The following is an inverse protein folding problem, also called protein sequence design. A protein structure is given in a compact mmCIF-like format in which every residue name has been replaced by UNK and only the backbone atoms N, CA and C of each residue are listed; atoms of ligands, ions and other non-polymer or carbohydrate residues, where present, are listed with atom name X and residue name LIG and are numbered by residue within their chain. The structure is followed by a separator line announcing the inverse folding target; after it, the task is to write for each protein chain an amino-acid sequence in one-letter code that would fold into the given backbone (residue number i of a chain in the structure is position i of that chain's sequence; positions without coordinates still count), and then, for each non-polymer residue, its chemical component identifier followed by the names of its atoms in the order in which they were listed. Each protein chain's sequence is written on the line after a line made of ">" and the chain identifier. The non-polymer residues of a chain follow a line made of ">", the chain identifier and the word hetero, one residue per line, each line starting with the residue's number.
data_IF_327034607133
#
_entry.id   IF_327034607133
#
_cell.length_a   1.000
_cell.length_b   1.000
_cell.length_c   1.000
_cell.angle_alpha   90.00
_cell.angle_beta   90.00
_cell.angle_gamma   90.00
#
_symmetry.space_group_name_H-M   'P 1'
#
loop_
_entity.id
_entity.type
_entity.pdbx_description
1 polymer ?
#
# COMPACT_ATOMS: atom_id res chain seq x y z
N UNK A 1 -22.88 21.77 7.41
CA UNK A 1 -22.57 20.75 6.39
C UNK A 1 -21.53 19.57 6.69
N UNK A 2 -22.27 18.10 6.76
CA UNK A 2 -21.45 16.98 7.16
C UNK A 2 -20.35 16.75 5.98
N UNK A 3 -19.45 16.68 6.02
CA UNK A 3 -18.61 16.32 4.81
C UNK A 3 -18.85 15.03 5.24
N UNK A 4 -19.45 14.27 3.95
CA UNK A 4 -19.83 12.67 3.60
C UNK A 4 -18.59 12.40 3.28
N UNK A 5 -18.06 11.27 4.54
CA UNK A 5 -16.66 10.36 4.11
C UNK A 5 -16.96 9.34 3.49
N UNK A 6 -16.64 9.62 2.10
CA UNK A 6 -16.27 8.67 1.10
C UNK A 6 -16.13 7.36 1.42
N UNK A 7 -17.05 6.65 1.40
CA UNK A 7 -16.72 5.01 1.56
C UNK A 7 -15.49 4.32 0.61
N UNK A 8 -14.35 3.77 1.09
CA UNK A 8 -13.33 3.15 0.28
C UNK A 8 -14.27 2.32 -0.53
N UNK A 9 -13.51 2.33 -1.79
CA UNK A 9 -13.60 1.01 -2.79
C UNK A 9 -13.71 -0.17 -1.92
N UNK A 10 -15.27 -0.90 -2.05
CA UNK A 10 -15.32 -2.31 -1.95
C UNK A 10 -14.26 -3.53 -3.03
N UNK A 11 -13.37 -3.65 -2.20
CA UNK A 11 -12.28 -4.82 -3.05
C UNK A 11 -12.73 -6.28 -2.66
N UNK A 12 -13.11 -7.20 -3.38
CA UNK A 12 -12.85 -8.89 -3.61
C UNK A 12 -11.74 -8.95 -3.01
N UNK A 13 -11.72 -11.02 -2.68
CA UNK A 13 -10.98 -11.44 -1.87
C UNK A 13 -9.59 -11.74 -3.02
N UNK A 14 -10.13 -11.68 -4.32
CA UNK A 14 -9.34 -12.06 -4.98
C UNK A 14 -8.19 -10.40 -5.27
N UNK A 15 -8.66 -9.21 -5.40
CA UNK A 15 -8.26 -8.02 -5.63
C UNK A 15 -7.62 -7.85 -4.20
N UNK A 16 -7.87 -8.64 -3.29
CA UNK A 16 -6.55 -8.08 -2.12
C UNK A 16 -5.67 -8.88 -2.23
N UNK A 17 -5.85 -10.17 -2.71
CA UNK A 17 -5.12 -11.44 -2.65
C UNK A 17 -3.64 -10.82 -3.67
N UNK A 18 -3.63 -10.54 -4.63
CA UNK A 18 -3.36 -9.96 -5.84
C UNK A 18 -2.67 -9.27 -5.49
N UNK A 19 -2.47 -8.11 -4.82
CA UNK A 19 -2.13 -6.79 -4.33
C UNK A 19 -1.19 -7.28 -2.98
N UNK A 20 -1.27 -8.29 -2.15
CA UNK A 20 -0.83 -8.98 -1.11
C UNK A 20 0.25 -9.55 -1.46
N UNK A 21 0.30 -10.17 -2.33
CA UNK A 21 1.18 -11.72 -3.40
C UNK A 21 2.14 -10.25 -3.94
N UNK A 22 2.14 -9.31 -4.67
CA UNK A 22 3.13 -8.37 -5.27
C UNK A 22 3.90 -7.52 -4.05
N UNK A 23 3.09 -7.09 -3.28
CA UNK A 23 3.65 -6.30 -1.82
C UNK A 23 4.93 -7.37 -1.17
N UNK A 24 4.35 -8.70 -0.82
CA UNK A 24 5.27 -9.69 -0.93
C UNK A 24 6.45 -10.11 -1.50
N UNK A 25 6.36 -9.90 -3.03
CA UNK A 25 7.14 -10.13 -3.83
C UNK A 25 8.32 -9.25 -4.29
N UNK A 26 7.57 -7.99 -4.08
CA UNK A 26 8.39 -6.62 -3.94
C UNK A 26 9.19 -6.36 -3.18
N UNK A 27 9.02 -6.87 -1.62
CA UNK A 27 9.23 -6.87 -0.65
C UNK A 27 10.21 -8.06 -0.63
N UNK A 28 10.73 -9.17 -0.86
CA UNK A 28 11.27 -10.33 -0.60
C UNK A 28 12.55 -9.43 -1.69
N UNK A 29 12.13 -9.45 -3.24
CA UNK A 29 13.10 -8.98 -3.99
C UNK A 29 14.17 -7.64 -3.90
N UNK A 30 13.34 -6.84 -2.47
CA UNK A 30 13.94 -5.32 -2.30
C UNK A 30 13.56 -4.55 -3.86
N UNK A 31 12.32 -4.47 -4.61
CA UNK A 31 12.04 -3.76 -5.70
C UNK A 31 11.43 -2.71 -5.38
N UNK A 32 11.94 -1.41 -5.99
CA UNK A 32 10.97 0.29 -5.71
C UNK A 32 9.49 -0.39 -5.94
N UNK A 33 8.35 0.18 -5.40
CA UNK A 33 6.78 -0.09 -5.88
C UNK A 33 6.25 1.77 -5.98
N UNK A 34 5.83 2.03 -6.47
CA UNK A 34 4.70 2.85 -6.76
C UNK A 34 3.36 2.23 -6.57
N UNK A 35 2.82 2.62 -5.19
CA UNK A 35 1.76 2.74 -4.61
C UNK A 35 0.10 3.81 -4.98
N UNK A 36 -0.52 3.20 -5.13
CA UNK A 36 -1.89 4.19 -5.58
C UNK A 36 -2.80 4.04 -4.17
N UNK A 37 -2.97 4.73 -3.44
CA UNK A 37 -3.56 5.06 -2.38
C UNK A 37 -4.82 6.09 -2.37
N UNK A 38 -5.78 5.44 -1.66
CA UNK A 38 -7.30 5.95 -0.97
C UNK A 38 -7.09 7.43 -0.66
N UNK A 39 -7.37 8.07 -1.09
CA UNK A 39 -7.90 9.62 -1.04
C UNK A 39 -6.18 10.26 -0.39
N UNK A 40 -5.17 9.64 -1.33
CA UNK A 40 -3.78 9.99 -1.17
C UNK A 40 -3.26 10.60 -2.12
N UNK A 41 -1.94 11.13 -2.17
CA UNK A 41 -1.38 10.50 -3.22
C UNK A 41 -0.43 9.30 -3.55
N UNK A 42 0.33 9.34 -4.57
CA UNK A 42 0.60 8.21 -4.54
C UNK A 42 2.02 8.12 -3.96
N UNK A 43 2.38 6.91 -3.09
CA UNK A 43 3.43 6.61 -2.75
C UNK A 43 4.62 5.80 -3.47
N UNK A 44 5.74 6.39 -3.45
CA UNK A 44 6.97 5.42 -3.75
C UNK A 44 8.14 5.09 -3.30
N UNK A 45 8.35 3.87 -2.93
CA UNK A 45 9.67 3.50 -2.28
C UNK A 45 9.78 1.97 -2.33
N UNK A 46 10.98 1.64 -1.55
CA UNK A 46 11.20 0.33 -1.02
C UNK A 46 10.32 -0.08 -0.13
N UNK A 47 9.36 -1.21 -0.13
CA UNK A 47 8.93 -1.74 1.30
C UNK A 47 10.12 -2.47 1.78
N UNK A 48 10.10 -1.93 3.49
CA UNK A 48 10.86 -1.98 4.29
C UNK A 48 10.37 -2.78 5.69
N UNK A 49 8.91 -3.01 5.99
CA UNK A 49 8.45 -3.80 6.72
C UNK A 49 6.86 -4.15 6.67
N UNK A 50 6.43 -5.49 6.23
CA UNK A 50 4.53 -5.31 6.37
C UNK A 50 4.60 -6.12 7.72
N UNK A 51 3.97 -5.09 8.47
CA UNK A 51 3.20 -5.35 9.52
C UNK A 51 1.56 -5.89 10.26
N UNK A 52 1.69 -6.91 10.39
CA UNK A 52 0.49 -7.96 10.19
C UNK A 52 -0.43 -7.92 11.39
N UNK A 53 0.48 -7.09 12.58
CA UNK A 53 -0.56 -6.55 13.59
C UNK A 53 -1.47 -5.46 13.12
N UNK A 54 -0.57 -4.34 12.88
CA UNK A 54 -1.39 -3.18 12.50
C UNK A 54 -1.89 -3.06 10.70
N UNK A 55 -1.40 -4.28 9.88
CA UNK A 55 -2.02 -3.71 8.65
C UNK A 55 -1.47 -2.91 7.74
N UNK A 56 -0.23 -2.35 8.38
CA UNK A 56 0.82 -0.98 8.03
C UNK A 56 2.02 -1.86 6.92
N UNK A 57 1.98 -1.28 6.13
CA UNK A 57 2.98 -1.25 5.17
C UNK A 57 4.03 -0.33 4.99
N UNK A 58 5.38 -0.08 5.52
CA UNK A 58 6.29 0.34 5.60
C UNK A 58 6.45 1.15 4.37
N UNK A 59 6.60 1.90 3.87
CA UNK A 59 7.68 2.44 2.55
C UNK A 59 8.90 3.66 3.04
N UNK A 60 9.98 3.07 2.54
CA UNK A 60 10.95 4.05 2.80
C UNK A 60 11.37 4.65 1.10
N UNK A 61 12.04 5.91 1.12
CA UNK A 61 12.36 6.35 0.43
C UNK A 61 12.73 7.89 0.53
N UNK A 62 14.08 8.23 0.23
CA UNK A 62 15.01 9.53 0.66
C UNK A 62 15.40 9.89 2.32
N UNK A 63 15.71 8.14 3.11
CA UNK A 63 15.41 8.13 4.24
C UNK A 63 14.02 8.49 5.13
N UNK A 64 13.11 8.92 4.02
CA UNK A 64 11.55 9.06 5.07
C UNK A 64 11.18 8.03 4.73
N UNK A 65 10.36 7.65 5.77
CA UNK A 65 9.24 5.85 6.58
C UNK A 65 7.94 6.66 6.03
N UNK A 66 7.30 6.43 5.44
CA UNK A 66 5.88 6.40 5.02
C UNK A 66 5.38 5.16 4.95
N UNK A 67 4.07 5.55 6.44
CA UNK A 67 2.87 4.24 6.70
C UNK A 67 1.73 4.32 6.10
N UNK A 68 1.62 3.57 5.41
CA UNK A 68 0.24 3.50 4.57
C UNK A 68 -0.56 1.93 4.75
N UNK A 69 -1.76 2.02 5.69
CA UNK A 69 -2.84 0.65 5.77
C UNK A 69 -3.24 0.07 4.26
N UNK A 70 -3.02 -1.39 4.51
CA UNK A 70 -2.66 -2.34 3.21
C UNK A 70 -4.06 -2.09 2.99
N UNK A 71 -4.84 -1.86 3.56
CA UNK A 71 -6.92 -1.37 2.93
C UNK A 71 -6.70 0.06 2.21
N UNK A 72 -5.95 0.52 1.81
CA UNK A 72 -5.59 2.02 1.31
C UNK A 72 -4.80 1.74 0.34
N UNK A 73 -4.37 1.12 0.18
CA UNK A 73 -3.86 0.52 -0.99
C UNK A 73 -4.78 0.01 -2.21
N UNK A 74 -4.35 0.66 -3.41
CA UNK A 74 -5.22 0.44 -4.71
C UNK A 74 -4.60 -0.54 -5.39
N UNK A 75 -3.43 -0.12 -6.01
CA UNK A 75 -2.95 -0.65 -6.88
C UNK A 75 -1.36 -0.75 -6.47
N UNK A 76 -0.54 -1.75 -7.02
CA UNK A 76 0.95 -1.45 -6.85
C UNK A 76 2.00 -1.69 -8.02
N UNK A 77 2.52 -1.33 -8.42
CA UNK A 77 3.16 -0.98 -10.15
C UNK A 77 4.61 -1.04 -8.92
N UNK A 78 5.24 -2.40 -9.38
CA UNK A 78 6.60 -2.74 -9.33
C UNK A 78 7.37 -1.71 -10.71
N UNK A 79 8.68 -0.89 -9.80
CA UNK A 79 9.76 -0.56 -11.08
C UNK A 79 10.99 -0.69 -11.36
#
# INVERSE_FOLDING_TARGET
>A
MAKVKKKRPTRDEFELEEIGNTLVEAYDEKLEVLLDVWEKENVQGNIIKMDSRTRLIHIEKNSEITKIPFMDIMKVSVL
#
